data_IF_075174940832
#
_entry.id   IF_075174940832
#
_cell.length_a   1.000
_cell.length_b   1.000
_cell.length_c   1.000
_cell.angle_alpha   90.00
_cell.angle_beta   90.00
_cell.angle_gamma   90.00
#
_symmetry.space_group_name_H-M   'P 1'
#
loop_
_entity.id
_entity.type
_entity.pdbx_description
1 polymer ?
#
# COMPACT_ATOMS: atom_id res chain seq x y z
N UNK A 1 27.87 -40.33 -11.36
CA UNK A 1 27.48 -40.17 -9.86
C UNK A 1 27.67 -39.36 -8.97
N UNK A 2 26.42 -38.53 -8.98
CA UNK A 2 26.75 -37.03 -8.07
C UNK A 2 26.59 -37.35 -6.86
N UNK A 3 27.58 -36.52 -5.58
CA UNK A 3 27.89 -36.89 -4.58
C UNK A 3 26.81 -36.71 -3.73
N UNK A 4 26.70 -37.52 -2.56
CA UNK A 4 25.44 -37.22 -1.46
C UNK A 4 25.42 -35.86 -1.25
N UNK A 5 26.67 -34.75 -0.99
CA UNK A 5 26.64 -33.55 -0.38
C UNK A 5 25.92 -32.18 -1.25
N UNK A 6 25.79 -33.07 -3.08
CA UNK A 6 24.82 -32.18 -3.43
C UNK A 6 23.77 -32.83 -3.89
N UNK A 7 23.11 -33.98 -3.37
CA UNK A 7 21.34 -34.38 -3.24
C UNK A 7 21.30 -33.72 -1.51
N UNK A 8 22.19 -33.55 -0.66
CA UNK A 8 21.60 -33.03 0.17
C UNK A 8 21.63 -31.37 0.60
N UNK A 9 22.30 -30.29 -0.19
CA UNK A 9 22.33 -29.08 -0.74
C UNK A 9 20.97 -28.66 -1.64
N UNK A 10 20.52 -29.83 -2.21
CA UNK A 10 19.18 -29.61 -3.54
C UNK A 10 17.73 -29.97 -2.95
N UNK A 11 18.04 -30.77 -1.97
CA UNK A 11 17.00 -31.27 -1.25
C UNK A 11 16.88 -30.00 0.15
N UNK A 12 18.05 -29.27 0.79
CA UNK A 12 17.82 -28.04 1.46
C UNK A 12 17.30 -26.89 1.06
N UNK A 13 17.62 -26.80 -0.14
CA UNK A 13 16.97 -25.50 -0.81
C UNK A 13 15.34 -25.71 -1.14
N UNK A 14 15.13 -27.03 -1.78
CA UNK A 14 13.87 -26.98 -2.40
C UNK A 14 13.25 -27.25 -0.72
N UNK A 15 13.51 -27.53 0.21
CA UNK A 15 12.81 -26.96 1.77
C UNK A 15 12.45 -25.78 2.39
N UNK A 16 13.62 -25.00 1.44
CA UNK A 16 13.89 -23.43 1.94
C UNK A 16 12.72 -22.90 1.06
N UNK A 17 12.46 -23.23 0.19
CA UNK A 17 11.25 -22.95 -1.02
C UNK A 17 10.16 -23.26 -1.18
N UNK A 18 9.95 -24.01 -0.43
CA UNK A 18 8.22 -24.58 0.14
C UNK A 18 7.99 -23.91 1.17
N UNK A 19 8.93 -23.43 2.68
CA UNK A 19 8.75 -22.40 3.91
C UNK A 19 8.91 -21.19 3.26
N UNK A 20 9.55 -20.31 2.22
CA UNK A 20 9.14 -19.58 1.78
C UNK A 20 7.89 -18.90 0.86
N UNK A 21 7.47 -19.96 0.37
CA UNK A 21 5.75 -20.30 -0.35
C UNK A 21 4.82 -20.67 0.75
N UNK A 22 4.91 -21.31 2.07
CA UNK A 22 4.08 -21.37 3.33
C UNK A 22 4.26 -19.72 3.89
N UNK A 23 5.01 -19.52 4.19
CA UNK A 23 5.08 -18.05 4.70
C UNK A 23 4.21 -17.01 3.88
N UNK A 24 4.78 -16.72 2.87
CA UNK A 24 3.91 -16.07 1.87
C UNK A 24 2.58 -16.25 2.13
N UNK A 25 1.57 -17.77 2.14
CA UNK A 25 0.50 -18.26 2.13
C UNK A 25 0.01 -17.23 3.41
N UNK A 26 0.65 -17.56 4.44
CA UNK A 26 0.15 -17.41 5.82
C UNK A 26 0.11 -15.94 6.18
N UNK A 27 1.19 -15.05 5.76
CA UNK A 27 1.16 -13.77 5.87
C UNK A 27 0.27 -13.08 4.94
N UNK A 28 0.09 -13.63 3.39
CA UNK A 28 -0.88 -13.16 2.83
C UNK A 28 -2.32 -13.80 3.29
N UNK A 29 -2.70 -14.88 4.40
CA UNK A 29 -4.06 -15.33 4.52
C UNK A 29 -5.07 -13.59 4.94
N UNK A 30 -4.42 -13.03 5.49
CA UNK A 30 -5.34 -11.94 6.40
C UNK A 30 -5.86 -12.35 7.84
N UNK A 31 -5.06 -13.71 8.02
CA UNK A 31 -5.39 -14.01 9.41
C UNK A 31 -4.13 -14.07 10.20
N UNK A 32 -2.79 -13.40 9.75
CA UNK A 32 -1.34 -13.66 10.29
C UNK A 32 -1.62 -12.40 11.65
N UNK A 33 -1.62 -13.61 12.74
CA UNK A 33 -0.93 -13.09 14.33
C UNK A 33 0.56 -12.03 14.09
N UNK A 34 0.49 -11.76 16.04
CA UNK A 34 1.88 -10.94 16.13
C UNK A 34 2.91 -12.32 16.03
N UNK A 35 2.09 -13.31 16.59
CA UNK A 35 3.34 -14.71 16.36
C UNK A 35 3.72 -15.28 15.17
N UNK A 36 3.13 -15.39 14.34
CA UNK A 36 3.33 -15.68 12.72
C UNK A 36 4.68 -14.58 12.45
N UNK A 37 4.35 -13.17 12.32
CA UNK A 37 5.01 -11.94 11.96
C UNK A 37 6.45 -12.88 12.64
N UNK A 38 6.90 -12.75 13.92
CA UNK A 38 7.71 -12.84 15.20
C UNK A 38 8.71 -14.13 14.60
N UNK A 39 7.61 -15.37 14.21
CA UNK A 39 7.81 -16.64 13.73
C UNK A 39 8.88 -16.41 12.09
N UNK A 40 8.05 -15.65 11.30
CA UNK A 40 8.65 -15.34 10.03
C UNK A 40 9.79 -14.76 10.50
N UNK A 41 10.06 -13.58 10.75
CA UNK A 41 11.62 -12.75 11.10
C UNK A 41 12.71 -13.62 11.75
N UNK A 42 12.25 -14.55 12.59
CA UNK A 42 13.55 -15.95 13.09
C UNK A 42 13.37 -16.50 11.60
N UNK A 43 12.84 -17.12 10.78
CA UNK A 43 13.13 -17.71 9.66
C UNK A 43 13.78 -17.15 9.26
N UNK A 44 13.55 -16.28 8.13
CA UNK A 44 13.98 -15.24 7.36
C UNK A 44 15.59 -15.27 8.03
N UNK A 45 15.40 -14.69 8.78
CA UNK A 45 17.13 -14.45 9.29
C UNK A 45 18.16 -15.82 10.02
N UNK A 46 17.76 -16.71 9.54
CA UNK A 46 18.44 -18.27 9.94
C UNK A 46 19.56 -18.08 8.76
N UNK A 47 19.02 -17.28 7.36
CA UNK A 47 20.32 -17.98 7.01
C UNK A 47 19.50 -16.91 5.76
N UNK A 48 21.19 -16.26 4.77
CA UNK A 48 20.73 -15.79 3.91
C UNK A 48 19.69 -16.48 2.67
N UNK A 49 19.80 -17.37 2.76
CA UNK A 49 18.96 -18.27 1.83
C UNK A 49 17.51 -18.14 2.16
N UNK A 50 17.35 -18.12 3.45
CA UNK A 50 15.44 -17.87 3.46
C UNK A 50 14.76 -16.55 3.54
N UNK A 51 16.45 -15.58 3.45
CA UNK A 51 15.70 -14.41 2.17
C UNK A 51 15.96 -13.86 0.93
N UNK A 52 16.89 -14.82 0.43
CA UNK A 52 16.72 -14.99 -0.84
C UNK A 52 15.18 -15.85 -1.46
N UNK A 53 14.91 -17.17 -0.92
CA UNK A 53 13.79 -17.72 -1.17
C UNK A 53 12.46 -17.09 -1.06
N UNK A 54 12.31 -16.45 0.08
CA UNK A 54 11.38 -15.55 0.38
C UNK A 54 11.19 -14.59 -1.12
N UNK A 55 12.45 -13.78 -1.31
CA UNK A 55 12.21 -12.76 -2.12
C UNK A 55 11.76 -13.21 -3.77
N UNK A 56 12.02 -14.66 -4.07
CA UNK A 56 11.87 -15.00 -5.43
C UNK A 56 10.32 -15.68 -5.18
N UNK A 57 10.26 -16.21 -4.21
CA UNK A 57 8.77 -16.87 -3.84
C UNK A 57 7.65 -15.47 -4.26
N UNK A 58 7.84 -14.78 -3.28
CA UNK A 58 7.42 -12.95 -3.75
C UNK A 58 7.26 -12.74 -5.49
N UNK A 59 8.39 -12.45 -5.60
CA UNK A 59 9.15 -12.42 -7.36
C UNK A 59 7.51 -13.45 -8.19
N UNK A 60 8.04 -14.56 -8.17
CA UNK A 60 6.52 -15.34 -8.57
C UNK A 60 5.51 -15.12 -8.61
N UNK A 61 4.98 -14.79 -7.15
CA UNK A 61 3.50 -14.35 -6.64
C UNK A 61 3.09 -13.05 -7.55
N UNK A 62 4.08 -11.83 -7.52
CA UNK A 62 3.72 -10.81 -8.39
C UNK A 62 3.36 -10.61 -9.59
N UNK A 63 3.93 -11.74 -10.09
CA UNK A 63 4.18 -12.64 -11.67
C UNK A 63 3.07 -12.82 -12.39
N UNK A 64 1.98 -13.29 -10.86
CA UNK A 64 0.57 -14.07 -11.31
C UNK A 64 -0.52 -12.84 -11.38
N UNK A 65 -0.04 -11.90 -10.97
CA UNK A 65 -1.26 -10.78 -10.45
C UNK A 65 -2.10 -10.33 -11.82
N UNK A 66 -0.75 -10.16 -12.89
CA UNK A 66 -1.36 -9.60 -14.25
C UNK A 66 -1.60 -10.95 -15.27
N UNK A 67 -1.34 -11.92 -15.00
CA UNK A 67 -2.37 -13.04 -15.73
C UNK A 67 -3.45 -13.87 -14.98
N UNK A 68 -3.84 -13.58 -13.12
CA UNK A 68 -4.72 -13.95 -13.06
C UNK A 68 -5.96 -12.25 -13.75
N UNK A 69 -5.09 -11.08 -13.82
CA UNK A 69 -6.51 -10.20 -14.27
C UNK A 69 -6.77 -10.41 -15.84
N UNK A 70 -6.08 -10.92 -16.58
CA UNK A 70 -5.95 -10.92 -18.30
C UNK A 70 -6.81 -12.92 -18.33
N UNK A 71 -6.78 -13.40 -17.22
CA UNK A 71 -7.87 -14.69 -17.60
C UNK A 71 -9.61 -14.40 -16.92
N UNK A 72 -9.14 -12.78 -16.02
CA UNK A 72 -10.62 -12.41 -16.01
C UNK A 72 -11.16 -11.82 -16.69
N UNK A 73 -10.14 -11.06 -17.80
CA UNK A 73 -10.26 -10.28 -19.33
C UNK A 73 -11.09 -10.97 -19.86
N UNK A 74 -10.31 -12.54 -20.04
CA UNK A 74 -10.60 -13.26 -21.57
C UNK A 74 -11.85 -14.35 -20.78
N UNK A 75 -13.00 -13.96 -19.68
CA UNK A 75 -14.15 -14.46 -19.94
C UNK A 75 -14.06 -16.38 -19.48
N UNK A 76 -12.51 -16.56 -19.38
CA UNK A 76 -12.70 -18.00 -18.36
C UNK A 76 -13.05 -18.42 -17.12
N UNK A 77 -13.56 -17.20 -16.29
CA UNK A 77 -13.77 -17.37 -15.07
C UNK A 77 -15.28 -17.68 -14.46
N UNK A 78 -16.25 -17.86 -15.34
CA UNK A 78 -17.50 -17.81 -15.41
C UNK A 78 -17.98 -19.47 -14.51
N UNK A 79 -17.90 -19.82 -13.62
CA UNK A 79 -18.64 -21.07 -12.76
C UNK A 79 -19.86 -20.73 -12.78
N UNK A 80 -20.98 -21.57 -13.55
CA UNK A 80 -22.30 -21.01 -13.63
C UNK A 80 -22.89 -21.50 -12.02
N UNK A 81 -23.80 -20.59 -11.35
CA UNK A 81 -24.37 -20.51 -9.90
C UNK A 81 -25.70 -21.46 -10.22
N UNK A 82 -25.33 -22.34 -9.53
CA UNK A 82 -26.33 -23.53 -8.98
C UNK A 82 -27.30 -23.11 -8.45
N UNK A 83 -28.77 -23.53 -8.62
CA UNK A 83 -30.13 -22.88 -7.84
C UNK A 83 -30.13 -23.29 -6.49
N UNK A 84 -30.56 -22.34 -6.03
CA UNK A 84 -30.59 -22.15 -4.34
C UNK A 84 -32.28 -23.32 -4.81
N UNK A 85 -32.52 -24.54 -3.99
CA UNK A 85 -33.15 -24.81 -3.55
C UNK A 85 -33.58 -25.36 -1.87
N UNK A 86 -34.43 -24.38 -1.70
CA UNK A 86 -34.81 -24.71 -0.24
C UNK A 86 -35.21 -25.91 0.64
N UNK A 87 -34.66 -26.57 1.38
CA UNK A 87 -35.39 -27.70 2.37
C UNK A 87 -34.35 -28.62 2.27
N UNK A 88 -33.81 -28.72 3.92
CA UNK A 88 -33.85 -29.63 4.65
C UNK A 88 -33.14 -29.85 5.89
N UNK A 89 -33.84 -29.22 6.91
CA UNK A 89 -33.42 -29.38 8.35
C UNK A 89 -32.94 -30.84 8.75
N UNK A 90 -31.76 -30.83 9.53
CA UNK A 90 -31.38 -31.69 10.66
C UNK A 90 -30.76 -32.95 10.47
N UNK A 91 -29.49 -33.16 11.37
CA UNK A 91 -28.63 -34.32 11.02
C UNK A 91 -27.64 -34.65 10.24
N UNK A 92 -26.57 -34.29 10.91
CA UNK A 92 -25.63 -34.98 10.81
C UNK A 92 -24.13 -34.33 11.60
N UNK A 93 -23.78 -34.50 12.60
CA UNK A 93 -22.08 -34.68 12.78
C UNK A 93 -21.52 -35.94 12.55
N UNK A 94 -20.94 -36.16 11.15
CA UNK A 94 -19.59 -36.61 11.27
C UNK A 94 -19.37 -36.28 9.73
N UNK A 95 -18.17 -36.28 9.74
CA UNK A 95 -17.61 -35.96 7.90
C UNK A 95 -16.84 -34.68 7.57
N UNK A 96 -16.00 -34.49 8.47
CA UNK A 96 -14.66 -33.51 8.31
C UNK A 96 -13.91 -33.89 7.18
N UNK A 97 -13.93 -33.62 6.27
CA UNK A 97 -12.83 -33.34 5.01
C UNK A 97 -12.79 -33.33 3.97
N UNK A 98 -13.95 -32.34 3.14
CA UNK A 98 -14.28 -32.00 2.43
C UNK A 98 -14.46 -29.85 2.19
N UNK A 99 -14.45 -29.37 3.28
CA UNK A 99 -14.58 -27.91 3.74
C UNK A 99 -13.85 -27.22 3.20
N UNK A 100 -12.40 -27.65 2.86
CA UNK A 100 -11.20 -27.37 2.71
C UNK A 100 -10.78 -26.45 1.35
N UNK A 101 -11.55 -27.00 0.30
CA UNK A 101 -11.20 -26.53 -1.30
C UNK A 101 -12.18 -25.42 -1.28
N UNK A 102 -13.36 -25.16 -0.82
CA UNK A 102 -13.70 -23.67 -0.87
C UNK A 102 -13.26 -22.24 -0.74
N UNK A 103 -12.75 -22.37 0.86
CA UNK A 103 -11.75 -21.24 1.01
C UNK A 103 -10.86 -21.13 0.46
N UNK A 104 -10.01 -21.66 -0.35
CA UNK A 104 -8.62 -21.71 -0.25
C UNK A 104 -8.87 -21.10 -2.07
N UNK A 105 -10.00 -20.58 -2.75
CA UNK A 105 -10.41 -20.07 -3.83
C UNK A 105 -10.49 -18.44 -3.87
N UNK A 106 -10.98 -18.17 -2.90
CA UNK A 106 -11.83 -16.82 -2.49
C UNK A 106 -10.23 -16.03 -1.97
N UNK A 107 -9.46 -16.73 -1.21
CA UNK A 107 -8.11 -16.00 -0.87
C UNK A 107 -6.73 -15.66 -2.02
N UNK A 108 -7.02 -16.45 -3.14
CA UNK A 108 -6.13 -16.18 -4.06
C UNK A 108 -6.66 -15.42 -5.28
N UNK A 109 -7.85 -14.58 -4.82
CA UNK A 109 -7.91 -12.95 -5.56
C UNK A 109 -8.29 -12.09 -4.53
N UNK A 110 -7.92 -11.88 -3.62
CA UNK A 110 -7.64 -10.32 -3.26
C UNK A 110 -6.02 -9.98 -3.97
N UNK A 111 -6.56 -8.75 -4.47
CA UNK A 111 -5.31 -7.54 -5.36
C UNK A 111 -4.12 -7.84 -3.92
N UNK A 112 -2.90 -7.88 -4.47
CA UNK A 112 -1.62 -8.09 -3.78
C UNK A 112 -1.35 -6.67 -3.27
N UNK A 113 -1.66 -5.23 -4.02
CA UNK A 113 -2.10 -4.03 -3.63
C UNK A 113 -2.65 -4.03 -2.11
N UNK A 114 -3.50 -4.37 -1.98
CA UNK A 114 -3.72 -4.44 -0.07
C UNK A 114 -2.93 -4.98 0.94
N UNK A 115 -1.90 -5.72 0.52
CA UNK A 115 -1.29 -6.16 1.36
C UNK A 115 0.10 -5.45 1.93
N UNK A 116 0.28 -5.20 3.03
CA UNK A 116 1.98 -4.48 3.32
C UNK A 116 3.20 -5.42 2.83
N UNK A 117 3.91 -4.47 2.52
CA UNK A 117 5.06 -4.83 2.20
C UNK A 117 6.34 -5.23 2.83
N UNK A 118 7.03 -6.27 3.11
CA UNK A 118 7.75 -6.89 3.85
C UNK A 118 8.68 -6.04 4.57
N UNK A 119 9.29 -4.57 3.67
CA UNK A 119 9.58 -3.50 4.49
C UNK A 119 8.72 -2.76 6.09
N UNK A 120 7.42 -3.07 5.59
CA UNK A 120 6.88 -2.52 6.67
C UNK A 120 6.39 -3.72 8.19
N UNK A 121 6.88 -4.38 7.92
CA UNK A 121 6.63 -5.35 9.24
C UNK A 121 7.63 -4.95 10.15
N UNK A 122 8.31 -4.69 10.08
CA UNK A 122 9.89 -4.18 11.35
C UNK A 122 9.85 -2.42 11.05
N UNK A 123 8.33 -1.91 11.09
CA UNK A 123 8.44 -0.41 11.36
C UNK A 123 8.07 -0.07 12.95
N UNK A 124 8.66 1.20 13.30
CA UNK A 124 8.37 1.40 14.47
C UNK A 124 6.76 1.77 14.57
N UNK A 125 6.28 2.47 13.36
CA UNK A 125 5.03 2.94 13.79
C UNK A 125 4.33 3.05 12.21
N UNK A 126 3.27 2.59 12.19
CA UNK A 126 2.17 1.78 11.39
C UNK A 126 1.11 2.13 11.08
N UNK A 127 -0.20 2.60 10.21
CA UNK A 127 -1.40 2.31 10.11
C UNK A 127 -1.91 1.70 8.86
N UNK A 128 -3.06 0.86 9.24
CA UNK A 128 -3.59 0.38 8.54
C UNK A 128 -4.60 1.36 7.32
N UNK A 129 -5.24 0.43 6.92
CA UNK A 129 -6.43 0.75 5.58
C UNK A 129 -7.26 1.56 6.05
N UNK A 130 -7.59 2.69 5.58
CA UNK A 130 -8.28 4.35 6.18
C UNK A 130 -7.80 4.68 7.25
N UNK A 131 -6.92 4.42 8.47
CA UNK A 131 -6.35 4.53 9.59
C UNK A 131 -5.57 5.66 9.33
N UNK A 132 -5.46 6.88 10.43
CA UNK A 132 -4.82 7.53 10.36
C UNK A 132 -4.05 7.92 11.91
N UNK A 133 -3.10 8.54 12.25
CA UNK A 133 -2.37 8.63 13.38
C UNK A 133 -0.96 9.21 12.97
N UNK A 134 -1.49 10.23 14.53
CA UNK A 134 -0.62 11.48 15.42
C UNK A 134 0.33 10.87 15.80
N UNK A 135 1.71 11.97 15.67
CA UNK A 135 2.41 10.96 16.37
C UNK A 135 3.57 12.41 16.87
N UNK A 136 3.81 12.67 18.25
CA UNK A 136 4.38 13.93 18.44
C UNK A 136 6.01 13.37 18.85
N UNK A 137 6.84 14.12 18.25
CA UNK A 137 8.35 13.29 18.26
C UNK A 137 8.74 14.70 18.51
N UNK A 138 9.26 14.92 19.97
CA UNK A 138 9.44 15.87 20.81
C UNK A 138 8.72 17.29 20.44
N UNK A 139 9.27 18.06 21.71
CA UNK A 139 8.15 19.86 21.67
C UNK A 139 8.86 19.98 20.02
N UNK A 140 9.15 19.77 18.97
CA UNK A 140 9.55 20.32 18.17
C UNK A 140 9.44 19.87 16.47
N UNK A 141 8.30 18.24 16.50
CA UNK A 141 8.14 18.18 15.33
C UNK A 141 6.41 16.99 15.84
N UNK A 142 5.42 17.73 15.22
CA UNK A 142 4.59 16.26 14.35
C UNK A 142 4.56 15.90 13.38
N UNK A 143 4.33 14.92 13.60
CA UNK A 143 3.75 13.97 12.36
C UNK A 143 2.85 12.93 12.34
N UNK A 144 1.82 13.40 11.38
CA UNK A 144 0.72 12.85 11.00
C UNK A 144 0.91 11.55 9.76
N UNK A 145 0.69 10.19 10.16
CA UNK A 145 0.41 9.64 9.41
C UNK A 145 -1.04 9.43 8.50
N UNK A 146 -1.11 9.22 7.33
CA UNK A 146 -1.59 8.60 6.73
C UNK A 146 -2.13 7.37 6.54
N UNK A 147 -3.36 6.71 5.34
CA UNK A 147 -3.45 5.16 5.34
C UNK A 147 -2.38 4.50 4.69
N UNK A 148 -2.21 3.30 5.50
CA UNK A 148 -0.96 2.50 5.00
C UNK A 148 0.09 2.88 4.97
N UNK A 149 0.98 3.61 5.96
CA UNK A 149 1.76 4.21 6.09
C UNK A 149 2.46 3.46 7.16
N UNK A 150 3.93 3.13 6.76
CA UNK A 150 5.23 2.44 7.45
C UNK A 150 6.09 3.62 7.57
N UNK A 151 7.01 4.04 9.34
CA UNK A 151 8.32 4.53 9.34
C UNK A 151 8.72 4.06 9.93
N UNK A 152 9.99 4.33 10.39
CA UNK A 152 11.15 3.84 11.26
C UNK A 152 11.78 5.51 11.79
N UNK A 153 12.08 5.75 13.33
CA UNK A 153 12.67 6.63 13.74
C UNK A 153 14.09 6.61 12.55
N UNK A 154 14.43 7.81 12.77
CA UNK A 154 15.65 8.67 11.72
C UNK A 154 16.70 8.72 12.84
N UNK A 155 17.64 8.19 13.10
CA UNK A 155 18.73 8.61 14.51
C UNK A 155 19.96 8.45 13.79
N UNK A 156 20.81 10.15 13.57
CA UNK A 156 22.22 9.77 13.99
C UNK A 156 23.39 9.84 14.76
N UNK A 157 24.31 8.70 14.91
CA UNK A 157 25.49 9.62 15.96
C UNK A 157 24.20 9.22 17.66
N UNK A 158 23.35 8.30 17.27
CA UNK A 158 22.21 8.35 18.48
C UNK A 158 21.81 9.38 19.07
N UNK A 159 21.01 10.32 18.29
CA UNK A 159 20.23 11.09 18.25
C UNK A 159 19.14 11.37 17.42
N UNK A 160 17.82 11.58 17.39
CA UNK A 160 16.81 12.10 16.53
C UNK A 160 16.96 12.92 15.54
N UNK A 161 17.14 12.47 14.53
CA UNK A 161 16.85 13.47 13.08
C UNK A 161 15.65 14.00 12.81
N UNK A 162 14.72 12.37 12.34
CA UNK A 162 13.89 12.96 12.07
C UNK A 162 12.86 10.95 12.01
N UNK A 163 12.45 10.92 10.62
CA UNK A 163 11.81 9.66 10.19
C UNK A 163 12.44 9.11 9.09
N UNK A 164 12.44 7.71 8.85
CA UNK A 164 12.44 7.14 7.31
C UNK A 164 11.23 6.32 7.18
N UNK A 165 10.26 7.24 6.28
CA UNK A 165 9.36 6.63 5.44
C UNK A 165 9.59 5.75 4.13
N UNK A 166 9.10 4.33 4.84
CA UNK A 166 9.17 3.10 4.16
C UNK A 166 8.16 2.81 3.15
N UNK A 167 7.23 3.30 3.33
CA UNK A 167 5.39 3.62 2.90
C UNK A 167 5.01 4.22 2.84
N UNK A 168 3.92 4.44 1.72
CA UNK A 168 2.50 5.66 2.13
C UNK A 168 2.66 7.22 2.49
N UNK A 169 2.33 7.92 3.44
CA UNK A 169 2.31 9.17 3.37
C UNK A 169 2.28 10.05 4.44
N UNK A 170 2.93 10.82 5.09
CA UNK A 170 3.44 11.83 6.46
C UNK A 170 3.55 12.92 5.96
N UNK A 171 2.80 13.68 6.89
CA UNK A 171 2.71 14.90 6.93
C UNK A 171 3.36 15.50 8.14
N UNK A 172 4.41 16.52 8.06
CA UNK A 172 5.63 17.22 9.39
C UNK A 172 4.79 18.39 9.17
N UNK A 173 4.31 18.99 10.59
CA UNK A 173 4.84 20.26 11.35
C UNK A 173 5.61 20.87 12.05
N UNK A 174 6.09 21.47 11.67
CA UNK A 174 7.54 21.94 12.72
C UNK A 174 7.15 23.51 13.19
N UNK A 175 7.23 23.47 14.63
CA UNK A 175 7.25 25.14 15.48
C UNK A 175 8.50 25.64 14.83
N UNK A 176 8.52 27.31 14.36
CA UNK A 176 9.26 27.98 13.45
C UNK A 176 10.59 28.24 14.56
N UNK A 177 10.96 27.52 15.89
CA UNK A 177 12.29 27.88 16.61
C UNK A 177 12.95 25.96 16.49
N UNK A 178 12.11 25.07 15.49
CA UNK A 178 12.83 23.46 15.76
C UNK A 178 14.11 23.47 15.05
N UNK A 179 15.13 22.25 15.72
CA UNK A 179 15.26 22.26 15.06
C UNK A 179 15.41 21.19 13.48
N UNK A 180 16.14 21.25 12.48
CA UNK A 180 15.59 20.68 11.12
C UNK A 180 15.64 19.41 11.36
N UNK A 181 14.19 18.74 10.73
CA UNK A 181 13.74 17.59 11.15
C UNK A 181 13.58 17.15 9.71
N UNK A 182 14.07 15.58 9.55
CA UNK A 182 14.46 14.75 8.35
C UNK A 182 13.50 14.35 8.18
N UNK A 183 12.85 14.02 6.91
CA UNK A 183 12.50 12.27 6.27
C UNK A 183 13.16 12.05 4.96
N UNK A 184 13.49 10.51 5.32
CA UNK A 184 14.28 10.06 4.39
C UNK A 184 12.97 9.20 3.55
N UNK A 185 12.96 9.22 2.32
CA UNK A 185 11.77 8.46 1.39
C UNK A 185 12.79 8.09 0.18
N UNK A 186 12.65 6.54 -0.16
CA UNK A 186 13.68 5.79 -1.13
C UNK A 186 14.86 7.13 -0.85
N UNK A 187 15.59 7.29 -2.05
CA UNK A 187 16.80 7.93 -2.35
C UNK A 187 17.12 9.48 -1.97
N UNK A 188 16.09 9.79 -1.99
CA UNK A 188 15.75 11.34 -0.88
C UNK A 188 15.68 11.55 0.59
N UNK A 189 16.42 12.54 1.22
CA UNK A 189 16.56 13.10 2.11
C UNK A 189 15.94 14.58 1.39
N UNK A 190 14.84 15.01 2.52
CA UNK A 190 13.33 16.11 2.94
C UNK A 190 13.80 16.32 4.33
N UNK A 191 14.02 18.05 4.17
CA UNK A 191 14.93 18.35 4.97
C UNK A 191 14.07 19.92 5.43
N UNK A 192 13.13 20.09 6.45
CA UNK A 192 12.72 21.25 7.01
C UNK A 192 12.89 21.90 8.41
N UNK A 193 13.14 23.29 8.50
CA UNK A 193 13.42 23.97 9.36
C UNK A 193 12.17 24.90 10.39
N UNK A 194 11.08 24.79 9.50
CA UNK A 194 9.79 25.53 9.92
C UNK A 194 9.06 25.23 8.98
N UNK A 195 7.83 25.20 9.43
CA UNK A 195 6.06 25.26 8.68
C UNK A 195 5.87 23.68 8.16
N UNK A 196 5.27 23.66 7.26
CA UNK A 196 4.67 22.22 7.48
C UNK A 196 4.74 21.31 5.60
N UNK A 197 4.98 20.33 5.82
CA UNK A 197 5.06 19.54 4.25
C UNK A 197 4.94 18.40 4.41
N UNK A 198 4.13 17.69 3.41
CA UNK A 198 3.73 16.46 3.17
C UNK A 198 5.02 15.58 2.19
N UNK A 199 5.16 14.14 2.71
CA UNK A 199 6.30 13.65 2.09
C UNK A 199 5.51 12.54 1.70
N UNK A 200 5.27 11.92 0.22
CA UNK A 200 4.36 10.83 -0.38
C UNK A 200 5.45 9.77 -0.47
N UNK A 201 5.55 8.38 -0.14
CA UNK A 201 6.23 7.50 -0.95
C UNK A 201 5.85 6.30 -1.64
N UNK A 202 5.39 6.36 -2.82
CA UNK A 202 4.43 4.78 -3.13
C UNK A 202 5.20 4.18 -4.38
N UNK A 203 5.52 3.17 -4.32
CA UNK A 203 5.82 2.41 -5.85
C UNK A 203 7.37 2.62 -6.15
N UNK A 204 7.93 3.06 -5.29
CA UNK A 204 9.35 3.68 -5.18
C UNK A 204 9.58 4.76 -5.53
N UNK A 205 8.30 5.61 -5.70
CA UNK A 205 8.29 7.06 -6.14
C UNK A 205 8.07 7.64 -4.93
N UNK A 206 8.65 8.78 -4.54
CA UNK A 206 8.13 10.05 -3.63
C UNK A 206 7.58 11.54 -4.17
N UNK A 207 7.19 11.69 -3.61
CA UNK A 207 6.59 13.30 -3.97
C UNK A 207 6.27 14.08 -2.32
N UNK A 208 7.12 15.49 -2.70
CA UNK A 208 7.23 16.24 -1.87
C UNK A 208 6.10 17.55 -1.61
N UNK A 209 5.74 18.00 -1.11
CA UNK A 209 4.91 18.77 -1.21
C UNK A 209 5.00 20.00 0.01
N UNK A 210 5.75 20.95 -0.14
CA UNK A 210 5.55 22.09 1.11
C UNK A 210 4.40 22.58 0.68
N UNK A 211 3.93 22.94 1.96
CA UNK A 211 2.44 23.38 2.58
C UNK A 211 2.73 24.81 3.01
N UNK A 212 3.74 24.82 3.76
CA UNK A 212 3.93 26.02 4.18
C UNK A 212 5.65 26.61 4.91
N UNK A 213 6.67 27.27 4.34
CA UNK A 213 7.69 27.79 4.94
C UNK A 213 8.98 26.97 3.77
N UNK A 214 9.88 26.66 4.05
CA UNK A 214 10.90 25.77 3.34
C UNK A 214 11.10 24.93 3.23
N UNK A 215 11.39 24.15 2.07
CA UNK A 215 11.70 22.26 2.41
C UNK A 215 13.05 22.32 1.50
N UNK A 216 14.62 21.55 2.24
CA UNK A 216 14.99 21.39 1.07
C UNK A 216 14.90 19.83 0.81
N UNK A 217 14.97 19.13 -0.42
CA UNK A 217 15.05 17.68 -0.63
C UNK A 217 16.83 17.40 -1.54
N UNK A 218 17.42 16.77 -0.78
CA UNK A 218 18.51 15.97 -1.30
C UNK A 218 18.26 15.10 -1.79
N UNK A 219 18.89 14.83 -3.15
CA UNK A 219 18.70 13.39 -3.63
C UNK A 219 20.15 13.11 -4.46
N UNK A 220 20.56 12.00 -5.09
CA UNK A 220 22.07 11.99 -5.35
C UNK A 220 22.18 12.41 -7.10
N UNK A 221 21.14 12.64 -7.56
CA UNK A 221 20.67 13.99 -8.62
C UNK A 221 20.90 15.28 -8.98
N UNK A 222 20.47 15.78 -7.00
CA UNK A 222 21.24 17.31 -7.33
C UNK A 222 19.87 17.21 -6.28
N UNK A 223 20.01 18.69 -5.73
CA UNK A 223 19.33 19.72 -4.46
C UNK A 223 18.47 20.44 -5.08
N UNK A 224 16.96 20.57 -4.62
CA UNK A 224 16.09 21.10 -4.68
C UNK A 224 15.42 22.09 -3.30
N UNK A 225 15.31 23.12 -3.59
CA UNK A 225 13.99 23.81 -2.73
C UNK A 225 13.00 24.07 -3.23
N UNK A 226 11.53 23.56 -1.89
CA UNK A 226 10.93 24.06 -2.63
C UNK A 226 9.96 25.16 -1.37
N UNK A 227 8.94 26.24 -1.79
CA UNK A 227 9.02 26.97 -1.09
C UNK A 227 6.98 26.63 -0.84
N UNK A 228 6.30 27.11 0.00
CA UNK A 228 5.30 27.06 -0.13
C UNK A 228 4.35 27.14 -0.95
N UNK A 229 3.17 26.24 -1.16
CA UNK A 229 2.68 25.46 -2.67
C UNK A 229 3.52 25.21 -3.27
N UNK A 230 5.05 24.75 -3.78
CA UNK A 230 5.37 23.65 -4.17
C UNK A 230 5.19 22.62 -4.13
N UNK A 231 5.29 21.47 -5.02
CA UNK A 231 5.90 20.24 -5.00
C UNK A 231 6.74 19.59 -5.87
N UNK A 232 7.43 18.51 -5.15
CA UNK A 232 8.85 17.60 -6.23
C UNK A 232 8.43 16.19 -6.32
N UNK A 233 8.49 15.76 -7.53
CA UNK A 233 8.43 14.13 -7.14
C UNK A 233 9.60 13.67 -7.95
N UNK A 234 9.94 12.54 -7.11
CA UNK A 234 11.66 11.86 -7.73
C UNK A 234 11.45 10.14 -7.35
N UNK A 235 12.31 9.27 -8.46
CA UNK A 235 12.67 8.13 -8.11
C UNK A 235 14.38 7.80 -7.25
N UNK A 236 14.43 6.46 -7.71
CA UNK A 236 15.43 6.19 -7.37
C UNK A 236 16.75 6.76 -8.59
N UNK A 237 15.94 6.80 -10.11
CA UNK A 237 16.89 7.21 -11.05
C UNK A 237 16.38 8.94 -11.23
N UNK A 238 15.79 9.44 -10.93
CA UNK A 238 15.27 11.25 -11.27
C UNK A 238 14.68 11.63 -10.76
N UNK A 239 14.99 12.98 -10.42
CA UNK A 239 14.28 14.35 -10.25
C UNK A 239 13.44 14.64 -11.09
N UNK A 240 12.08 15.21 -10.90
CA UNK A 240 11.24 15.61 -11.49
C UNK A 240 10.99 17.63 -11.60
N UNK A 241 10.96 18.06 -12.53
CA UNK A 241 11.03 19.60 -11.89
C UNK A 241 9.55 19.99 -10.96
N UNK A 242 10.13 21.25 -10.81
CA UNK A 242 9.27 22.06 -9.76
C UNK A 242 8.01 22.35 -10.47
N UNK A 243 6.89 21.68 -9.72
CA UNK A 243 5.40 22.31 -9.85
C UNK A 243 4.79 23.00 -8.79
N UNK A 244 3.89 23.97 -9.30
CA UNK A 244 3.11 24.80 -8.29
C UNK A 244 2.13 23.60 -8.06
N UNK A 245 1.49 24.00 -7.00
CA UNK A 245 0.45 22.75 -6.46
C UNK A 245 -0.79 23.55 -5.64
N UNK A 246 -1.53 23.46 -5.68
CA UNK A 246 -2.70 23.35 -4.59
C UNK A 246 -2.44 23.19 -2.94
N UNK A 247 -2.42 23.50 -1.94
CA UNK A 247 -1.75 23.23 -0.53
C UNK A 247 -2.74 22.01 -0.03
N UNK A 248 -4.03 22.98 -0.43
CA UNK A 248 -5.52 22.58 0.05
C UNK A 248 -5.65 21.12 -0.48
N UNK A 249 -5.22 20.68 -1.60
CA UNK A 249 -5.43 19.53 -2.16
C UNK A 249 -4.83 18.07 -1.29
N UNK A 250 -3.39 18.30 -1.61
CA UNK A 250 -2.85 17.26 -0.64
C UNK A 250 -2.90 17.22 0.74
N UNK A 251 -3.19 18.22 1.13
CA UNK A 251 -3.49 17.98 2.86
C UNK A 251 -4.67 18.15 3.59
N UNK A 252 -5.97 18.02 2.36
CA UNK A 252 -7.31 17.50 3.23
C UNK A 252 -7.60 16.21 3.60
N UNK A 253 -6.37 15.16 3.68
CA UNK A 253 -6.64 14.15 4.33
C UNK A 253 -6.63 13.98 5.59
N UNK A 254 -6.14 15.26 6.24
CA UNK A 254 -5.87 15.70 7.76
C UNK A 254 -7.16 15.91 8.35
N UNK A 255 -8.00 16.42 7.49
CA UNK A 255 -9.23 16.46 7.95
C UNK A 255 -10.47 15.41 7.44
N UNK A 256 -9.77 14.43 7.40
CA UNK A 256 -10.71 13.03 6.66
C UNK A 256 -11.62 13.61 5.32
N UNK A 257 -10.70 14.17 4.62
CA UNK A 257 -11.39 14.95 2.96
C UNK A 257 -10.40 14.43 2.14
N UNK A 258 -11.06 14.38 1.08
CA UNK A 258 -10.55 14.32 -0.51
C UNK A 258 -10.60 15.03 -1.26
N UNK A 259 -9.94 15.98 -1.62
CA UNK A 259 -10.25 17.21 -2.75
C UNK A 259 -9.44 17.17 -4.32
N UNK A 260 -10.30 17.45 -5.07
CA UNK A 260 -9.89 16.69 -6.46
C UNK A 260 -10.45 18.22 -7.07
N UNK A 261 -9.38 18.46 -7.61
CA UNK A 261 -9.51 19.89 -9.21
C UNK A 261 -9.42 19.60 -10.08
N UNK A 262 -10.25 19.03 -11.33
CA UNK A 262 -10.14 18.55 -12.67
C UNK A 262 -9.47 17.36 -12.31
N UNK A 263 -9.23 16.54 -11.54
CA UNK A 263 -8.78 15.63 -11.66
C UNK A 263 -9.10 14.55 -12.49
N UNK A 264 -8.00 13.57 -13.18
CA UNK A 264 -9.19 12.33 -14.20
C UNK A 264 -9.54 11.23 -13.46
N UNK A 265 -10.81 11.18 -13.73
CA UNK A 265 -11.16 9.85 -13.12
C UNK A 265 -10.59 8.85 -12.28
N UNK A 266 -9.83 8.28 -13.19
CA UNK A 266 -8.58 7.37 -13.01
C UNK A 266 -7.60 7.25 -11.64
N UNK A 267 -7.62 8.63 -11.26
CA UNK A 267 -6.51 9.09 -10.23
C UNK A 267 -7.85 9.51 -8.97
N UNK A 268 -8.89 9.41 -9.33
CA UNK A 268 -10.13 9.46 -8.39
C UNK A 268 -9.60 8.42 -7.62
N UNK A 269 -10.25 7.27 -8.99
CA UNK A 269 -9.82 6.15 -7.88
C UNK A 269 -9.02 5.38 -7.71
N UNK A 270 -7.67 5.62 -7.53
CA UNK A 270 -6.43 5.61 -7.50
C UNK A 270 -6.73 5.72 -5.72
N UNK A 271 -7.05 7.03 -5.53
CA UNK A 271 -6.72 7.91 -4.54
C UNK A 271 -8.16 6.90 -3.37
N UNK A 272 -9.11 7.16 -3.71
CA UNK A 272 -10.17 6.06 -2.96
C UNK A 272 -9.87 4.90 -2.96
N UNK A 273 -9.09 3.83 -3.62
CA UNK A 273 -8.24 2.46 -3.17
C UNK A 273 -7.43 2.77 -2.29
N UNK A 274 -6.62 3.56 -1.90
CA UNK A 274 -5.81 3.77 -0.21
C UNK A 274 -6.70 3.70 0.65
N UNK A 275 -7.71 4.15 0.70
CA UNK A 275 -8.92 4.34 1.76
C UNK A 275 -9.79 3.31 2.09
N UNK A 276 -10.04 2.30 1.11
CA UNK A 276 -11.24 1.14 1.38
C UNK A 276 -10.33 -0.03 1.50
N UNK A 277 -10.70 -0.83 2.00
CA UNK A 277 -10.63 -2.10 1.87
C UNK A 277 -10.56 -3.36 1.02
N UNK A 278 -11.49 -2.37 0.25
CA UNK A 278 -11.86 -3.44 -1.43
C UNK A 278 -10.91 -2.43 -2.53
N UNK A 279 -11.08 -3.39 -3.91
CA UNK A 279 -10.58 -2.81 -4.88
C UNK A 279 -11.66 -2.55 -5.72
N UNK A 280 -11.89 -1.12 -6.04
CA UNK A 280 -11.80 -0.74 -7.41
C UNK A 280 -11.59 -0.53 -7.90
N UNK A 281 -12.01 -1.06 -9.47
CA UNK A 281 -11.67 -1.07 -10.82
C UNK A 281 -12.41 -0.63 -12.03
N UNK A 282 -11.87 0.47 -12.33
CA UNK A 282 -12.41 1.24 -13.76
C UNK A 282 -12.36 0.67 -14.82
N UNK A 283 -13.24 -0.18 -15.55
CA UNK A 283 -13.00 -0.82 -16.87
C UNK A 283 -13.65 0.11 -17.84
N UNK A 284 -14.31 1.48 -17.73
CA UNK A 284 -14.49 2.27 -18.75
C UNK A 284 -13.25 3.08 -19.44
N UNK A 285 -12.23 2.20 -20.07
CA UNK A 285 -11.62 3.18 -20.44
C UNK A 285 -11.82 4.39 -20.92
N UNK A 286 -12.58 4.92 -21.53
CA UNK A 286 -13.50 6.60 -22.00
C UNK A 286 -13.62 6.79 -20.89
N UNK A 287 -13.93 6.98 -20.24
CA UNK A 287 -13.53 7.50 -18.61
C UNK A 287 -12.52 7.95 -17.56
N UNK A 288 -11.50 7.43 -18.54
CA UNK A 288 -10.62 7.40 -17.55
C UNK A 288 -9.88 8.69 -17.46
N UNK A 289 -10.22 9.84 -18.27
CA UNK A 289 -9.16 10.68 -18.36
C UNK A 289 -10.54 12.00 -18.21
N UNK A 290 -11.96 12.11 -17.66
CA UNK A 290 -13.24 12.97 -17.21
C UNK A 290 -12.63 13.08 -16.56
N UNK A 291 -12.69 14.70 -16.09
CA UNK A 291 -12.64 15.49 -15.06
C UNK A 291 -13.19 14.99 -14.19
N UNK A 292 -12.86 15.08 -12.79
CA UNK A 292 -13.60 15.16 -11.36
C UNK A 292 -13.34 16.67 -10.85
N UNK A 293 -14.58 17.00 -10.07
CA UNK A 293 -13.96 18.39 -9.01
C UNK A 293 -14.81 17.65 -7.89
N UNK A 294 -14.82 18.03 -6.72
CA UNK A 294 -14.90 18.21 -6.03
C UNK A 294 -14.60 17.71 -4.16
N UNK A 295 -15.00 17.84 -3.22
CA UNK A 295 -14.62 17.46 -1.81
C UNK A 295 -15.64 16.43 -1.29
N UNK A 296 -14.58 15.04 -1.00
CA UNK A 296 -15.33 13.83 -1.07
C UNK A 296 -14.80 13.73 0.53
N UNK A 297 -15.91 12.82 1.40
CA UNK A 297 -15.41 12.63 2.73
C UNK A 297 -14.60 10.83 3.02
N UNK A 298 -13.56 10.91 3.26
CA UNK A 298 -13.43 9.69 3.46
C UNK A 298 -13.90 8.61 4.13
N UNK A 299 -14.33 8.93 5.40
CA UNK A 299 -15.64 8.36 6.28
C UNK A 299 -16.67 7.62 4.93
N UNK A 300 -17.26 8.17 3.88
CA UNK A 300 -18.26 7.62 3.31
C UNK A 300 -17.97 7.40 1.88
N UNK A 301 -16.95 7.07 1.42
CA UNK A 301 -16.02 6.66 0.48
C UNK A 301 -17.10 5.99 -1.04
N UNK A 302 -18.32 4.96 -0.05
CA UNK A 302 -19.15 3.87 -1.02
C UNK A 302 -19.91 4.96 -1.65
N UNK A 303 -20.52 5.72 -0.88
CA UNK A 303 -21.52 7.23 -1.14
C UNK A 303 -20.97 7.84 -2.34
N UNK A 304 -19.62 7.88 -2.41
CA UNK A 304 -18.65 8.73 -3.36
C UNK A 304 -18.78 7.93 -4.43
N UNK A 305 -18.30 6.76 -4.33
CA UNK A 305 -18.90 5.76 -5.49
C UNK A 305 -19.75 6.12 -6.42
N UNK A 306 -21.17 5.97 -5.41
CA UNK A 306 -22.31 5.79 -5.88
C UNK A 306 -22.66 6.81 -7.03
N UNK A 307 -22.20 8.36 -6.60
CA UNK A 307 -22.43 9.61 -7.09
C UNK A 307 -21.60 9.50 -8.21
N UNK A 308 -20.50 8.81 -7.93
CA UNK A 308 -19.20 8.60 -9.46
C UNK A 308 -20.52 7.73 -10.40
N UNK A 309 -20.79 6.93 -10.20
CA UNK A 309 -21.55 6.11 -11.15
C UNK A 309 -22.84 6.75 -11.61
N UNK A 310 -23.76 7.24 -10.81
CA UNK A 310 -24.40 8.01 -11.40
C UNK A 310 -23.99 9.07 -12.04
N UNK A 311 -23.04 10.40 -11.87
CA UNK A 311 -22.84 10.54 -12.37
C UNK A 311 -22.19 10.67 -14.20
N UNK A 312 -21.32 9.52 -14.33
CA UNK A 312 -20.60 8.98 -15.72
C UNK A 312 -21.51 7.73 -16.28
N UNK A 313 -22.69 7.66 -15.38
CA UNK A 313 -23.69 6.55 -16.20
C UNK A 313 -23.16 5.55 -15.92
N UNK A 314 -22.19 4.78 -14.56
CA UNK A 314 -21.65 3.50 -15.01
C UNK A 314 -22.47 2.55 -14.32
N UNK A 315 -22.10 1.27 -14.58
CA UNK A 315 -22.54 0.46 -14.51
C UNK A 315 -21.34 -0.28 -13.06
N UNK A 316 -22.26 -0.92 -11.98
CA UNK A 316 -21.33 -1.82 -11.21
C UNK A 316 -21.84 -2.87 -10.80
N UNK A 317 -20.57 -3.81 -10.56
CA UNK A 317 -20.64 -4.85 -10.41
C UNK A 317 -19.20 -5.39 -9.26
N UNK A 318 -20.12 -6.17 -8.03
CA UNK A 318 -19.37 -6.44 -7.05
C UNK A 318 -18.72 -7.79 -7.09
N UNK A 319 -17.82 -8.19 -7.07
CA UNK A 319 -17.26 -9.22 -6.80
C UNK A 319 -16.85 -9.82 -5.57
N UNK A 320 -16.52 -11.31 -5.51
CA UNK A 320 -16.01 -11.47 -3.72
C UNK A 320 -14.63 -10.88 -3.67
N UNK A 321 -14.40 -10.68 -2.30
CA UNK A 321 -12.83 -9.74 -1.89
C UNK A 321 -13.17 -8.75 -1.93
N UNK A 322 -14.34 -7.83 -2.04
CA UNK A 322 -14.67 -6.50 -2.01
C UNK A 322 -14.27 -5.76 -3.40
N UNK A 323 -14.00 -6.30 -4.49
CA UNK A 323 -13.39 -5.96 -5.65
C UNK A 323 -15.19 -5.00 -6.48
N UNK A 324 -14.71 -4.10 -7.11
CA UNK A 324 -16.44 -2.92 -7.39
C UNK A 324 -15.54 -3.03 -8.61
N UNK A 325 -15.99 -3.84 -10.42
CA UNK A 325 -15.77 -3.66 -11.10
C UNK A 325 -16.82 -1.96 -11.56
N UNK A 326 -16.50 -0.83 -12.09
CA UNK A 326 -16.80 0.12 -12.72
C UNK A 326 -17.02 -0.27 -14.71
N UNK A 327 -18.12 -0.28 -14.59
CA UNK A 327 -18.46 -0.09 -16.40
C UNK A 327 -19.10 0.32 -17.24
#
# INVERSE_FOLDING_TARGET
>A
MKTSTERDAYGDASRIQREAQAWLRRLTSGEATQLDVDGFRRWRGSSPAHGQAFAEARRVWNMLDPAAARLVSAGLGAVPAAPADRAWRRRAFLGGALGAAGAAGVAAVAPLSLWPGVGEWGADYRTGTGEQRRLDFTDQARVELNTRTALNRYEVDGRMRGVRLIQGEAAVDLPASSTPFEVVAGAGHVIGEAGGFIVRHLDGSSCVTCIEGLVRVEHPRGVRQLAGGQQLSYDDAAVRDVATVNPEEWSAWRQGLLVFRKAPLSRVIDEINRYRSGKVVLWADALRDREVSGRFSIASLDTVLLQIQRSYGLRSQSLPGGVLILS
#
